data_IF_136911682043
#
_entry.id   IF_136911682043
#
_cell.length_a   1.000
_cell.length_b   1.000
_cell.length_c   1.000
_cell.angle_alpha   90.00
_cell.angle_beta   90.00
_cell.angle_gamma   90.00
#
_symmetry.space_group_name_H-M   'P 1'
#
loop_
_entity.id
_entity.type
_entity.pdbx_description
1 polymer ?
#
# COMPACT_ATOMS: atom_id res chain seq x y z
N UNK A 1 4.81 10.96 -32.91
CA UNK A 1 5.08 10.06 -32.10
C UNK A 1 4.05 8.30 -32.71
N UNK A 2 4.87 7.27 -32.89
CA UNK A 2 4.04 6.10 -32.96
C UNK A 2 3.17 6.30 -31.63
N UNK A 3 1.71 5.36 -32.41
CA UNK A 3 1.10 5.39 -30.86
C UNK A 3 0.92 4.28 -29.51
N UNK A 4 1.68 3.51 -30.35
CA UNK A 4 2.32 2.72 -29.46
C UNK A 4 3.49 3.19 -28.25
N UNK A 5 4.58 4.04 -28.73
CA UNK A 5 5.30 4.98 -28.13
C UNK A 5 4.63 5.98 -27.10
N UNK A 6 3.64 6.29 -27.54
CA UNK A 6 2.74 7.34 -26.67
C UNK A 6 1.36 6.79 -26.15
N UNK A 7 1.47 5.02 -26.00
CA UNK A 7 0.73 4.27 -25.38
C UNK A 7 1.56 3.61 -24.04
N UNK A 8 2.58 3.37 -24.52
CA UNK A 8 3.84 3.44 -22.97
C UNK A 8 4.17 4.63 -22.43
N UNK A 9 4.56 5.22 -23.08
CA UNK A 9 4.90 6.60 -21.82
C UNK A 9 3.70 7.02 -21.02
N UNK A 10 2.52 6.86 -21.35
CA UNK A 10 1.66 7.14 -21.17
C UNK A 10 1.40 6.18 -19.37
N UNK A 11 1.64 4.90 -19.78
CA UNK A 11 1.01 3.88 -19.12
C UNK A 11 2.33 4.19 -17.72
N UNK A 12 3.68 4.21 -18.11
CA UNK A 12 5.03 4.74 -17.42
C UNK A 12 4.77 5.75 -16.68
N UNK A 13 3.81 7.46 -17.10
CA UNK A 13 3.33 8.11 -16.04
C UNK A 13 2.66 7.46 -15.36
N UNK A 14 1.14 7.35 -15.59
CA UNK A 14 0.53 6.84 -14.89
C UNK A 14 0.98 5.30 -13.54
N UNK A 15 1.95 4.79 -13.98
CA UNK A 15 2.38 3.89 -12.70
C UNK A 15 3.16 4.50 -12.17
N UNK A 16 4.22 5.13 -12.19
CA UNK A 16 4.59 6.25 -11.84
C UNK A 16 4.13 7.04 -11.05
N UNK A 17 2.86 7.78 -11.22
CA UNK A 17 1.93 8.52 -10.40
C UNK A 17 1.07 8.02 -9.52
N UNK A 18 0.63 6.42 -9.52
CA UNK A 18 0.47 6.06 -8.28
C UNK A 18 1.11 5.37 -7.73
N UNK A 19 2.55 5.10 -8.03
CA UNK A 19 3.57 4.79 -7.02
C UNK A 19 3.81 5.67 -5.91
N UNK A 20 4.00 7.36 -6.02
CA UNK A 20 3.97 8.31 -5.76
C UNK A 20 3.01 8.79 -4.44
N UNK A 21 1.97 8.57 -5.11
CA UNK A 21 0.33 8.31 -4.59
C UNK A 21 0.62 7.37 -3.66
N UNK A 22 1.03 6.53 -3.39
CA UNK A 22 1.29 5.28 -2.50
C UNK A 22 2.04 5.60 -1.33
N UNK A 23 3.03 6.06 -2.00
CA UNK A 23 4.51 6.75 -0.89
C UNK A 23 4.16 7.24 0.46
N UNK A 24 2.84 8.68 -0.46
CA UNK A 24 2.17 9.46 0.51
C UNK A 24 0.94 8.76 1.48
N UNK A 25 1.13 7.20 1.69
CA UNK A 25 -0.08 6.52 2.21
C UNK A 25 0.10 6.79 3.72
N UNK A 26 1.20 6.58 4.60
CA UNK A 26 1.46 6.56 5.78
C UNK A 26 2.06 7.67 6.50
N UNK A 27 1.38 8.44 7.43
CA UNK A 27 1.71 9.53 7.84
C UNK A 27 2.01 9.02 9.38
N UNK A 28 3.02 9.18 10.05
CA UNK A 28 3.62 8.74 11.20
C UNK A 28 3.63 10.24 12.62
N UNK A 29 2.40 10.18 13.13
CA UNK A 29 1.81 11.39 14.26
C UNK A 29 2.88 11.26 14.97
N UNK A 30 3.31 10.59 15.86
CA UNK A 30 3.43 10.77 17.66
C UNK A 30 4.58 9.18 17.57
N UNK A 31 4.82 9.32 18.61
CA UNK A 31 5.54 7.95 19.90
C UNK A 31 5.64 8.54 21.12
N UNK A 32 5.18 7.46 21.91
CA UNK A 32 5.21 7.20 23.51
C UNK A 32 5.10 6.11 24.02
N UNK A 33 6.53 6.15 24.44
CA UNK A 33 7.09 5.39 24.90
C UNK A 33 6.99 3.72 23.65
N UNK A 34 6.75 2.48 23.94
CA UNK A 34 6.49 1.21 23.40
C UNK A 34 5.36 0.88 22.08
N UNK A 35 4.70 2.44 21.96
CA UNK A 35 3.47 2.81 20.81
C UNK A 35 3.87 4.12 20.45
N UNK A 36 4.08 3.41 19.28
CA UNK A 36 3.95 4.55 17.74
C UNK A 36 2.63 4.65 16.64
N UNK A 37 2.33 5.69 16.97
CA UNK A 37 1.27 6.20 16.10
C UNK A 37 1.26 6.61 14.80
N UNK A 38 0.59 5.67 13.77
CA UNK A 38 0.10 6.13 12.20
C UNK A 38 -0.97 6.45 12.18
N UNK A 39 -1.17 6.82 11.03
CA UNK A 39 -2.62 7.08 9.96
C UNK A 39 -2.41 6.39 8.56
N UNK A 40 -3.20 5.60 8.20
CA UNK A 40 -3.24 5.04 6.97
C UNK A 40 -4.21 6.00 5.98
N UNK A 41 -3.29 6.76 5.24
CA UNK A 41 -4.40 7.66 4.74
C UNK A 41 -4.86 7.17 3.47
N UNK A 42 -5.11 5.79 3.00
CA UNK A 42 -6.17 5.48 2.31
C UNK A 42 -7.26 4.83 3.05
N UNK A 43 -7.27 4.63 4.38
CA UNK A 43 -9.08 4.15 5.00
C UNK A 43 -9.07 5.66 6.04
N UNK A 44 -8.43 6.84 6.17
CA UNK A 44 -8.19 7.38 6.83
C UNK A 44 -8.44 7.19 8.35
N UNK A 45 -7.59 6.21 8.97
CA UNK A 45 -7.89 5.48 9.92
C UNK A 45 -6.28 5.76 10.83
N UNK A 46 -6.87 6.03 11.96
CA UNK A 46 -5.34 5.72 13.11
C UNK A 46 -5.12 4.48 13.32
N UNK A 47 -4.21 3.95 13.44
CA UNK A 47 -2.89 3.09 14.08
C UNK A 47 -2.17 3.06 15.23
N UNK A 48 -1.94 2.35 16.00
CA UNK A 48 -0.85 1.98 16.89
C UNK A 48 -0.18 0.74 16.74
N UNK A 49 1.24 1.18 16.55
CA UNK A 49 2.24 0.24 16.54
C UNK A 49 2.85 0.33 17.80
N UNK A 50 2.89 -1.41 18.22
CA UNK A 50 2.96 -1.75 19.77
C UNK A 50 4.47 -2.53 19.62
N UNK A 51 5.48 -2.08 20.59
CA UNK A 51 6.20 -2.83 20.53
C UNK A 51 6.12 -3.69 21.78
N UNK A 52 5.96 -4.67 22.09
CA UNK A 52 5.95 -5.50 23.91
C UNK A 52 7.75 -5.33 24.17
N UNK A 53 7.66 -5.13 25.45
CA UNK A 53 9.13 -5.23 25.69
C UNK A 53 10.20 -6.56 25.54
N UNK A 54 10.24 -7.40 24.86
CA UNK A 54 10.45 -8.83 24.57
C UNK A 54 10.30 -9.17 23.02
N UNK A 55 9.78 -8.03 22.12
CA UNK A 55 9.30 -7.89 20.96
C UNK A 55 10.83 -7.90 20.18
N UNK A 56 11.13 -8.63 19.83
CA UNK A 56 12.81 -8.24 18.58
C UNK A 56 12.94 -7.20 17.83
N UNK A 57 11.85 -7.49 17.36
CA UNK A 57 11.73 -7.58 15.58
C UNK A 57 10.46 -7.14 15.08
N UNK A 58 8.94 -7.12 15.30
CA UNK A 58 7.87 -6.82 14.62
C UNK A 58 7.13 -6.01 15.66
N UNK A 59 6.31 -4.96 15.53
CA UNK A 59 5.40 -4.29 16.25
C UNK A 59 3.89 -4.83 15.90
N UNK A 60 2.89 -4.74 17.02
CA UNK A 60 1.62 -5.33 16.56
C UNK A 60 0.45 -4.69 16.38
N UNK A 61 0.23 -4.03 14.79
CA UNK A 61 -0.21 -3.06 14.63
C UNK A 61 -1.92 -3.15 14.66
N UNK A 62 -2.33 -2.25 15.53
CA UNK A 62 -3.82 -2.21 16.06
C UNK A 62 -4.32 -1.32 15.80
N UNK A 63 -5.88 -0.84 14.69
CA UNK A 63 -6.60 0.28 14.53
C UNK A 63 -7.57 0.90 15.72
N UNK A 64 -7.01 2.30 15.68
CA UNK A 64 -8.21 2.79 16.75
C UNK A 64 -9.56 3.32 16.22
N UNK A 65 -10.53 3.37 17.11
CA UNK A 65 -11.72 3.66 17.32
C UNK A 65 -11.77 5.36 16.85
N UNK A 66 -10.96 5.55 18.22
CA UNK A 66 -11.24 7.46 17.60
C UNK A 66 -9.56 7.64 17.83
N UNK A 67 -9.26 8.76 17.71
CA UNK A 67 -8.18 9.64 17.46
C UNK A 67 -6.90 9.67 19.38
N UNK A 68 -8.16 8.92 19.87
CA UNK A 68 -7.37 9.06 21.19
C UNK A 68 -6.25 8.33 21.35
N UNK A 69 -5.09 8.87 22.48
CA UNK A 69 -3.87 8.10 22.34
C UNK A 69 -4.14 6.77 23.58
N UNK A 70 -3.56 6.26 23.61
CA UNK A 70 -3.41 5.63 25.05
C UNK A 70 -2.24 6.07 25.80
N UNK A 71 -2.28 6.42 27.09
CA UNK A 71 -1.38 6.38 27.83
C UNK A 71 -0.38 5.48 28.71
N UNK A 72 -0.44 4.15 28.65
CA UNK A 72 -0.11 2.65 28.95
C UNK A 72 -0.95 1.47 28.05
N UNK A 73 -0.24 0.65 28.15
CA UNK A 73 -0.13 -1.05 27.60
C UNK A 73 -1.63 -1.27 28.48
N UNK A 74 -1.51 -1.13 29.24
CA UNK A 74 -3.30 -1.93 29.86
C UNK A 74 -4.61 -0.87 29.20
N UNK A 75 -4.37 0.36 28.78
CA UNK A 75 -5.37 0.86 28.21
C UNK A 75 -5.34 0.10 26.34
N UNK A 76 -4.36 -0.01 25.74
CA UNK A 76 -4.37 -0.78 24.80
C UNK A 76 -4.98 -2.16 25.00
N UNK A 77 -4.28 -2.51 25.89
CA UNK A 77 -4.76 -4.18 26.05
C UNK A 77 -6.35 -3.92 26.39
N UNK A 78 -7.04 -3.46 26.94
CA UNK A 78 -8.28 -3.65 27.32
C UNK A 78 -9.06 -2.79 26.14
N UNK A 79 -8.71 -2.21 24.92
CA UNK A 79 -9.38 -1.61 24.02
C UNK A 79 -9.34 -2.88 22.50
N UNK A 80 -8.04 -4.12 22.92
CA UNK A 80 -8.20 -5.25 21.88
C UNK A 80 -8.99 -5.83 22.55
N UNK A 81 -9.09 -6.38 24.08
CA UNK A 81 -10.05 -6.85 24.73
C UNK A 81 -10.98 -6.86 23.99
N UNK A 82 -11.68 -5.48 24.21
CA UNK A 82 -13.01 -4.85 24.16
C UNK A 82 -13.84 -5.21 22.83
N UNK A 83 -12.78 -5.08 21.77
CA UNK A 83 -13.01 -5.43 20.32
C UNK A 83 -12.94 -6.06 19.65
N UNK A 84 -11.89 -7.25 20.46
CA UNK A 84 -11.64 -8.37 19.38
C UNK A 84 -13.38 -9.07 19.19
N UNK A 85 -13.89 -8.85 20.15
CA UNK A 85 -14.95 -9.71 20.01
C UNK A 85 -16.51 -9.45 19.32
N UNK A 86 -15.85 -7.84 19.15
CA UNK A 86 -16.78 -6.97 18.34
C UNK A 86 -17.07 -7.64 16.85
N UNK A 87 -15.98 -8.19 16.37
CA UNK A 87 -14.84 -8.18 14.53
C UNK A 87 -14.73 -7.22 14.53
N UNK A 88 -14.55 -5.57 15.19
CA UNK A 88 -14.03 -4.28 14.72
C UNK A 88 -12.72 -4.77 14.16
N UNK A 89 -11.82 -4.57 14.99
CA UNK A 89 -9.94 -5.08 14.56
C UNK A 89 -10.48 -5.91 13.57
N UNK A 90 -10.69 -7.01 13.24
CA UNK A 90 -11.21 -7.77 11.71
C UNK A 90 -11.15 -7.05 10.85
N UNK A 91 -12.60 -6.10 10.56
CA UNK A 91 -13.07 -5.70 9.36
C UNK A 91 -12.24 -4.44 9.01
N UNK A 92 -11.58 -3.30 10.10
CA UNK A 92 -10.44 -2.60 9.48
C UNK A 92 -9.45 -3.40 9.03
N UNK A 93 -8.95 -4.28 9.31
CA UNK A 93 -7.76 -4.99 8.60
C UNK A 93 -8.17 -5.52 7.86
N UNK A 94 -9.20 -5.99 7.24
CA UNK A 94 -9.82 -6.76 5.98
C UNK A 94 -10.30 -5.66 4.78
N UNK A 95 -10.34 -4.53 5.45
CA UNK A 95 -10.49 -3.42 4.24
C UNK A 95 -9.23 -2.70 4.03
N UNK A 96 -8.34 -2.46 4.59
CA UNK A 96 -6.73 -1.74 5.14
C UNK A 96 -6.27 -3.24 3.75
N UNK A 97 -6.39 -4.47 3.86
CA UNK A 97 -6.21 -5.13 2.90
C UNK A 97 -6.54 -5.28 1.04
N UNK A 98 -7.70 -4.89 1.52
CA UNK A 98 -8.18 -4.76 0.17
C UNK A 98 -7.79 -3.47 -0.85
N UNK A 99 -7.56 -2.75 -0.11
CA UNK A 99 -7.04 -1.51 -0.57
C UNK A 99 -5.73 -1.76 -0.90
N UNK A 100 -4.68 -2.49 -0.40
CA UNK A 100 -3.22 -2.97 -0.39
C UNK A 100 -3.26 -3.74 -1.78
N UNK A 101 -4.26 -4.38 -1.59
CA UNK A 101 -4.31 -5.83 -3.04
C UNK A 101 -5.06 -5.02 -4.04
N UNK A 102 -5.69 -3.97 -3.87
CA UNK A 102 -5.79 -3.39 -5.28
C UNK A 102 -4.96 -2.67 -6.02
N UNK A 103 -4.14 -2.01 -4.58
CA UNK A 103 -2.96 -1.26 -5.32
C UNK A 103 -1.81 -2.17 -6.11
N UNK A 104 -1.61 -3.51 -5.58
CA UNK A 104 -0.57 -3.93 -6.35
C UNK A 104 -1.31 -4.94 -7.09
N UNK A 105 -2.56 -5.12 -6.97
CA UNK A 105 -3.15 -5.82 -8.70
C UNK A 105 -3.27 -4.81 -9.84
N UNK A 106 -3.50 -3.72 -9.52
CA UNK A 106 -3.25 -2.25 -10.78
C UNK A 106 -2.10 -2.34 -10.95
N UNK A 107 -1.00 -2.08 -9.62
CA UNK A 107 0.19 -2.44 -10.49
C UNK A 107 0.95 -3.23 -11.34
N UNK A 108 0.46 -4.52 -10.85
CA UNK A 108 0.86 -5.73 -12.01
C UNK A 108 0.08 -6.22 -13.17
N UNK A 109 -0.55 -5.15 -13.11
CA UNK A 109 -1.76 -4.92 -14.00
C UNK A 109 -0.81 -4.05 -15.44
N UNK A 110 -0.60 -3.24 -15.09
CA UNK A 110 0.13 -2.01 -15.03
C UNK A 110 1.89 -2.12 -16.06
N UNK A 111 1.96 -2.86 -14.89
CA UNK A 111 3.77 -3.89 -15.23
C UNK A 111 3.15 -4.63 -16.87
N UNK A 112 2.63 -5.68 -16.70
CA UNK A 112 2.33 -6.81 -17.58
C UNK A 112 1.86 -5.81 -19.02
N UNK A 113 1.27 -4.93 -18.98
CA UNK A 113 0.41 -4.11 -19.93
C UNK A 113 1.98 -3.50 -21.24
N UNK A 114 2.93 -3.37 -19.89
CA UNK A 114 4.36 -2.17 -20.40
C UNK A 114 5.06 -3.09 -21.07
N UNK A 115 4.98 -4.58 -20.19
CA UNK A 115 6.05 -5.53 -20.80
C UNK A 115 5.46 -5.86 -22.63
N UNK A 116 4.13 -5.87 -22.76
CA UNK A 116 3.15 -6.73 -23.71
C UNK A 116 3.74 -5.54 -24.93
N UNK A 117 3.56 -4.20 -24.32
CA UNK A 117 3.83 -3.39 -25.57
C UNK A 117 4.87 -3.25 -26.08
N UNK A 118 6.09 -3.35 -24.96
CA UNK A 118 7.52 -3.95 -25.47
C UNK A 118 7.75 -4.62 -25.88
N UNK A 119 7.57 -5.95 -25.93
CA UNK A 119 7.85 -7.26 -26.90
C UNK A 119 6.84 -6.74 -28.38
N UNK A 120 5.84 -5.94 -28.51
CA UNK A 120 5.25 -6.11 -29.47
C UNK A 120 6.18 -4.55 -30.68
N UNK A 121 6.54 -3.71 -29.62
CA UNK A 121 7.40 -2.80 -30.38
C UNK A 121 9.02 -3.32 -30.91
N UNK A 122 9.33 -4.26 -30.14
CA UNK A 122 10.79 -4.72 -30.74
C UNK A 122 10.21 -6.09 -31.77
N UNK A 123 9.06 -6.92 -31.96
CA UNK A 123 8.74 -7.88 -32.93
C UNK A 123 8.69 -7.21 -33.84
N UNK A 124 7.92 -5.73 -33.72
CA UNK A 124 7.62 -5.10 -35.04
C UNK A 124 9.10 -4.28 -35.52
N UNK A 125 9.84 -3.79 -34.96
CA UNK A 125 10.95 -3.22 -35.43
C UNK A 125 12.14 -4.64 -36.43
N UNK A 126 11.82 -5.55 -35.34
CA UNK A 126 13.05 -6.89 -35.79
C UNK A 126 11.98 -7.22 -37.30
N UNK A 127 10.88 -7.39 -37.28
CA UNK A 127 9.80 -7.50 -38.96
C UNK A 127 10.45 -6.54 -39.78
N UNK A 128 9.99 -5.38 -39.45
CA UNK A 128 11.25 -4.37 -40.45
C UNK A 128 12.17 -4.77 -40.67
N UNK A 129 13.36 -4.63 -40.11
CA UNK A 129 14.45 -5.01 -40.39
C UNK A 129 14.47 -5.93 -41.37
N UNK A 130 14.11 -7.29 -40.78
CA UNK A 130 14.09 -8.31 -42.13
C UNK A 130 14.04 -8.15 -43.38
N UNK A 131 12.59 -7.61 -43.70
CA UNK A 131 12.14 -6.81 -45.35
C UNK A 131 12.99 -6.13 -46.16
N UNK A 132 13.55 -5.02 -44.93
CA UNK A 132 14.57 -4.31 -45.81
C UNK A 132 16.13 -4.52 -46.21
N UNK A 133 16.10 -6.02 -46.25
CA UNK A 133 17.93 -6.43 -46.65
C UNK A 133 16.99 -7.34 -47.83
#
# INVERSE_FOLDING_TARGET
MDKRKLTLFALIIFIVLLNVIASFRWSYNNSEGDMKYKTDRWTNKVWVEYYPPLAITNGIEVPLLNTTKFDSDTQLEAHIKKNAVSGYLVSEWLERMKLTYLYYGSNAFLIFNILLLLAMIIRTRKSTTRNTV
#
